data_IF_278639992139
#
_entry.id   IF_278639992139
#
_cell.length_a   1.000
_cell.length_b   1.000
_cell.length_c   1.000
_cell.angle_alpha   90.00
_cell.angle_beta   90.00
_cell.angle_gamma   90.00
#
_symmetry.space_group_name_H-M   'P 1'
#
loop_
_entity.id
_entity.type
_entity.pdbx_description
1 polymer ?
#
# COMPACT_ATOMS: atom_id res chain seq x y z
N UNK A 1 7.27 10.53 1.98
CA UNK A 1 6.29 11.25 1.83
C UNK A 1 4.73 10.60 2.16
N UNK A 2 3.90 11.61 3.20
CA UNK A 2 2.70 11.15 3.55
C UNK A 2 1.72 11.84 2.95
N UNK A 3 0.75 10.99 2.19
CA UNK A 3 -0.15 11.66 1.25
C UNK A 3 -1.49 11.59 2.25
N UNK A 4 -2.39 12.39 2.24
CA UNK A 4 -3.99 12.44 3.02
C UNK A 4 -4.51 11.96 1.22
N UNK A 5 -5.39 11.09 1.85
CA UNK A 5 -5.77 10.51 0.23
C UNK A 5 -7.65 11.00 0.07
N UNK A 6 -7.81 11.99 0.85
CA UNK A 6 -8.79 12.10 1.35
C UNK A 6 -8.94 13.49 0.83
N UNK A 7 -8.11 14.72 0.73
CA UNK A 7 -7.69 15.72 0.44
C UNK A 7 -6.95 15.92 -0.69
N UNK A 8 -5.90 14.88 -0.90
CA UNK A 8 -5.16 14.75 -2.20
C UNK A 8 -3.59 15.53 -1.54
N UNK A 9 -3.31 16.32 -0.38
CA UNK A 9 -2.66 17.05 -0.07
C UNK A 9 -1.26 16.23 0.63
N UNK A 10 -0.04 16.49 0.49
CA UNK A 10 0.93 16.02 1.27
C UNK A 10 1.05 16.83 2.61
N UNK A 11 1.05 15.78 3.35
CA UNK A 11 1.13 16.28 4.77
C UNK A 11 2.43 16.30 5.54
N UNK A 12 3.19 15.51 4.69
CA UNK A 12 4.60 15.47 5.13
C UNK A 12 5.65 14.94 3.85
N UNK A 13 7.04 15.18 4.61
CA UNK A 13 8.05 14.81 3.72
C UNK A 13 9.58 14.86 4.00
N UNK A 14 10.29 14.10 3.83
CA UNK A 14 11.64 14.19 3.61
C UNK A 14 12.48 13.53 2.89
N UNK A 15 13.04 14.49 2.53
CA UNK A 15 14.25 14.39 1.57
C UNK A 15 15.62 13.14 2.54
N UNK A 16 15.77 12.17 2.01
CA UNK A 16 16.82 11.26 2.29
C UNK A 16 17.42 10.28 1.54
N UNK A 17 19.04 10.50 1.47
CA UNK A 17 19.83 9.69 0.41
C UNK A 17 19.40 8.02 0.44
N UNK A 18 19.50 7.60 2.24
CA UNK A 18 18.96 6.33 2.68
C UNK A 18 17.61 6.03 3.28
N UNK A 19 16.42 5.24 2.41
CA UNK A 19 15.37 5.42 3.44
C UNK A 19 15.63 4.32 4.09
N UNK A 20 15.39 4.35 5.43
CA UNK A 20 15.06 3.14 6.54
C UNK A 20 14.06 3.57 7.13
N UNK A 21 13.20 2.45 8.16
CA UNK A 21 12.41 2.12 8.98
C UNK A 21 12.15 3.45 10.05
N UNK A 22 13.46 4.33 10.52
CA UNK A 22 13.22 5.01 11.73
C UNK A 22 12.42 6.54 10.70
N UNK A 23 13.05 7.00 9.87
CA UNK A 23 12.53 7.87 8.50
C UNK A 23 10.89 7.77 9.09
N UNK A 24 10.38 6.76 8.82
CA UNK A 24 9.19 6.00 8.50
C UNK A 24 8.17 6.72 10.02
N UNK A 25 9.14 6.00 11.33
CA UNK A 25 8.67 6.42 12.57
C UNK A 25 8.48 7.57 12.82
N UNK A 26 9.52 8.80 12.50
CA UNK A 26 9.89 10.13 12.41
C UNK A 26 8.61 10.86 11.98
N UNK A 27 8.69 10.30 10.97
CA UNK A 27 7.38 11.19 9.95
C UNK A 27 6.10 11.15 10.42
N UNK A 28 5.39 9.41 11.23
CA UNK A 28 4.58 9.28 11.61
C UNK A 28 3.89 9.80 12.78
N UNK A 29 5.40 10.00 13.91
CA UNK A 29 5.01 10.50 15.06
C UNK A 29 5.00 12.17 14.99
N UNK A 30 5.36 12.43 14.06
CA UNK A 30 5.40 14.00 13.18
C UNK A 30 3.82 14.56 13.17
N UNK A 31 3.39 13.68 12.06
CA UNK A 31 1.91 14.07 12.10
C UNK A 31 0.99 13.61 13.05
N UNK A 32 1.15 12.95 14.11
CA UNK A 32 0.66 12.49 14.91
C UNK A 32 0.26 13.73 15.77
N UNK A 33 1.48 14.38 16.47
CA UNK A 33 1.58 15.38 17.17
C UNK A 33 1.07 16.50 16.45
N UNK A 34 0.74 16.81 15.14
CA UNK A 34 -0.34 17.70 14.52
C UNK A 34 -1.56 17.69 14.36
N UNK A 35 -1.83 16.10 15.56
CA UNK A 35 -3.43 15.91 15.52
C UNK A 35 -3.95 15.45 14.65
N UNK A 36 -3.26 14.82 13.80
CA UNK A 36 -3.60 13.42 12.52
C UNK A 36 -4.13 11.88 12.98
N UNK A 37 -5.25 11.72 12.67
CA UNK A 37 -5.75 10.21 13.49
C UNK A 37 -5.61 9.55 11.76
N UNK A 38 -4.31 8.52 11.74
CA UNK A 38 -3.78 7.55 10.73
C UNK A 38 -4.74 6.36 10.99
N UNK A 39 -5.65 5.85 9.91
CA UNK A 39 -6.72 5.26 9.86
C UNK A 39 -5.93 3.83 8.64
N UNK A 40 -5.07 4.21 7.76
CA UNK A 40 -4.76 3.32 6.98
C UNK A 40 -3.61 3.79 6.33
N UNK A 41 -2.10 2.64 6.50
CA UNK A 41 -1.01 3.24 5.17
C UNK A 41 -0.99 2.54 4.55
N UNK A 42 -0.66 3.11 2.75
CA UNK A 42 -0.92 2.49 1.77
C UNK A 42 1.14 2.50 0.97
N UNK A 43 1.71 1.50 1.51
CA UNK A 43 2.98 1.35 0.93
C UNK A 43 3.72 0.68 -0.06
N UNK A 44 4.69 0.71 -0.84
CA UNK A 44 5.25 0.39 -2.05
C UNK A 44 5.34 -1.10 -2.33
N UNK A 45 5.96 -1.49 -0.74
CA UNK A 45 6.14 -2.80 -1.01
C UNK A 45 7.71 -3.05 -0.19
N UNK A 46 8.34 -1.99 0.75
CA UNK A 46 9.61 -1.85 0.85
C UNK A 46 9.58 -2.96 2.35
N UNK A 47 10.29 -3.84 2.53
CA UNK A 47 10.50 -4.81 3.42
C UNK A 47 11.31 -4.12 4.88
N UNK A 48 10.49 -4.65 6.03
CA UNK A 48 10.82 -4.06 7.15
C UNK A 48 9.87 -2.43 7.46
N UNK A 49 9.18 -1.69 6.56
CA UNK A 49 8.79 -0.54 6.91
C UNK A 49 7.75 -1.03 7.33
N UNK A 50 6.63 -2.14 7.12
CA UNK A 50 5.35 -2.52 7.55
C UNK A 50 5.78 -2.88 8.83
N UNK A 51 6.53 -2.85 9.32
CA UNK A 51 6.56 -2.96 11.39
C UNK A 51 6.46 -2.00 11.91
N UNK A 52 6.71 -0.24 11.25
CA UNK A 52 6.44 0.28 11.83
C UNK A 52 5.49 1.51 12.03
N UNK A 53 4.13 0.52 11.25
CA UNK A 53 2.77 0.78 11.61
C UNK A 53 2.00 -0.07 12.64
N UNK A 54 2.68 -0.90 13.35
CA UNK A 54 2.12 -1.94 14.00
C UNK A 54 1.00 -0.81 14.95
N UNK A 55 -0.60 -1.56 14.55
CA UNK A 55 -1.57 -1.38 15.13
C UNK A 55 -2.32 -0.44 13.81
N UNK A 56 -2.14 0.06 13.02
CA UNK A 56 -2.45 0.53 12.18
C UNK A 56 -2.79 -0.31 10.78
N UNK A 57 -3.84 -0.22 10.00
CA UNK A 57 -3.91 -1.50 8.72
C UNK A 57 -2.74 -0.71 7.90
N UNK A 58 -2.30 -1.51 7.23
CA UNK A 58 -1.40 -1.74 6.19
C UNK A 58 -1.53 -1.83 5.07
N UNK A 59 -1.29 -1.98 3.49
CA UNK A 59 -1.73 -2.35 2.58
C UNK A 59 -0.82 -1.84 1.37
N UNK A 60 0.30 -2.94 1.08
CA UNK A 60 0.60 -2.52 -0.46
C UNK A 60 0.04 -2.05 -1.46
N UNK A 61 0.32 -1.31 -2.21
CA UNK A 61 0.21 -0.70 -3.36
C UNK A 61 -0.12 -1.28 -4.07
N UNK A 62 -1.34 -1.60 -4.92
CA UNK A 62 -2.25 -2.39 -5.77
C UNK A 62 -1.22 -2.72 -6.93
N UNK A 63 -0.39 -1.37 -7.80
CA UNK A 63 0.38 -0.93 -8.95
C UNK A 63 1.75 -2.02 -8.11
N UNK A 64 2.11 -1.66 -7.09
CA UNK A 64 3.31 -2.69 -6.67
C UNK A 64 2.74 -3.90 -6.52
N UNK A 65 1.68 -4.02 -5.71
CA UNK A 65 1.70 -5.96 -5.67
C UNK A 65 1.40 -6.20 -7.04
N UNK A 66 0.63 -5.63 -8.19
CA UNK A 66 0.39 -6.44 -9.58
C UNK A 66 1.82 -6.35 -10.39
N UNK A 67 2.89 -5.72 -9.59
CA UNK A 67 4.49 -5.57 -10.41
C UNK A 67 4.64 -6.83 -9.80
N UNK A 68 5.06 -7.02 -8.54
CA UNK A 68 5.44 -8.24 -8.08
C UNK A 68 4.79 -9.40 -8.22
N UNK A 69 3.44 -9.45 -8.54
CA UNK A 69 2.74 -11.19 -8.74
C UNK A 69 3.32 -11.22 -10.24
N UNK A 70 3.43 -10.49 -11.06
CA UNK A 70 4.17 -10.42 -12.79
C UNK A 70 5.20 -10.80 -12.68
N UNK A 71 6.18 -10.59 -11.57
CA UNK A 71 7.70 -10.73 -11.51
C UNK A 71 7.99 -12.22 -11.34
N UNK A 72 7.01 -12.96 -10.28
CA UNK A 72 7.10 -13.77 -10.15
C UNK A 72 5.91 -15.47 -11.33
N UNK A 73 4.95 -14.64 -11.51
CA UNK A 73 4.34 -15.55 -12.54
C UNK A 73 4.91 -14.44 -14.42
N UNK A 74 4.93 -15.29 -15.12
CA UNK A 74 5.02 -14.83 -16.53
C UNK A 74 3.88 -14.21 -16.81
N UNK A 75 4.02 -13.35 -17.86
CA UNK A 75 2.73 -12.66 -17.87
C UNK A 75 2.01 -13.35 -19.26
N UNK A 76 2.08 -14.40 -19.77
CA UNK A 76 0.66 -15.69 -20.09
C UNK A 76 1.34 -16.79 -19.35
N UNK A 77 0.89 -17.03 -18.54
CA UNK A 77 1.03 -17.98 -17.88
C UNK A 77 -0.46 -19.40 -18.38
N UNK A 78 0.49 -20.78 -18.13
CA UNK A 78 0.15 -21.89 -18.34
C UNK A 78 -1.20 -22.34 -17.78
N UNK A 79 -0.65 -22.49 -16.49
CA UNK A 79 -1.06 -23.25 -15.45
C UNK A 79 -2.39 -22.35 -15.15
N UNK A 80 -3.41 -23.17 -14.68
CA UNK A 80 -4.85 -22.50 -14.35
C UNK A 80 -4.73 -22.16 -13.25
N UNK A 81 -3.68 -22.09 -12.35
CA UNK A 81 -4.15 -21.10 -10.95
C UNK A 81 -3.47 -20.12 -10.73
N UNK A 82 -2.00 -20.18 -11.74
CA UNK A 82 -1.62 -18.58 -12.06
C UNK A 82 -2.58 -17.82 -13.20
N UNK A 83 -3.11 -18.29 -13.78
CA UNK A 83 -4.41 -17.73 -14.37
C UNK A 83 -5.09 -16.94 -13.55
N UNK A 84 -5.81 -17.69 -12.64
CA UNK A 84 -6.60 -16.91 -12.39
C UNK A 84 -6.53 -16.06 -10.83
N UNK A 85 -5.12 -16.34 -10.23
CA UNK A 85 -4.20 -15.19 -9.72
C UNK A 85 -3.96 -14.08 -10.47
N UNK A 86 -3.53 -14.17 -11.38
CA UNK A 86 -3.73 -12.81 -12.51
C UNK A 86 -4.52 -12.40 -12.88
N UNK A 87 -5.89 -13.17 -12.79
CA UNK A 87 -7.10 -12.43 -12.83
C UNK A 87 -7.40 -12.19 -11.83
N UNK A 88 -7.35 -12.24 -10.18
CA UNK A 88 -7.83 -11.70 -9.44
C UNK A 88 -7.18 -10.31 -9.26
N UNK A 89 -5.56 -10.32 -9.62
CA UNK A 89 -5.00 -8.91 -8.94
C UNK A 89 -5.03 -8.35 -10.18
N UNK A 90 -5.75 -8.55 -11.14
CA UNK A 90 -6.37 -7.18 -12.33
C UNK A 90 -7.60 -6.66 -11.62
N UNK A 91 -8.02 -7.55 -10.92
CA UNK A 91 -9.27 -6.85 -9.91
C UNK A 91 -9.22 -6.13 -9.04
N UNK A 92 -8.20 -6.20 -8.48
CA UNK A 92 -7.43 -5.48 -7.15
C UNK A 92 -7.77 -3.34 -7.73
N UNK A 93 -7.28 -3.38 -8.90
CA UNK A 93 -7.09 -1.84 -9.42
C UNK A 93 -8.56 -1.12 -9.63
N UNK A 94 -9.83 -2.36 -9.37
CA UNK A 94 -10.68 -1.55 -9.66
C UNK A 94 -11.75 -2.32 -8.29
N UNK A 95 -11.71 -2.97 -7.70
CA UNK A 95 -12.33 -3.17 -6.54
C UNK A 95 -12.94 -1.91 -5.76
N UNK A 96 -13.67 -1.66 -5.26
CA UNK A 96 -14.40 -0.49 -4.33
C UNK A 96 -15.14 -1.42 -3.51
N UNK A 97 -15.25 -0.67 -2.06
CA UNK A 97 -15.98 -1.21 -0.67
C UNK A 97 -17.25 -2.12 -1.02
N UNK A 98 -17.72 -0.88 -1.86
CA UNK A 98 -18.73 -2.11 -1.97
C UNK A 98 -19.27 -2.95 -2.71
N UNK A 99 -18.20 -3.08 -3.51
CA UNK A 99 -18.25 -4.26 -4.42
C UNK A 99 -17.35 -6.13 -3.34
N UNK A 100 -17.21 -5.57 -2.52
CA UNK A 100 -16.30 -6.65 -1.86
C UNK A 100 -17.12 -7.02 -0.77
N UNK A 101 -18.03 -6.88 -0.25
CA UNK A 101 -19.51 -6.77 0.74
C UNK A 101 -20.51 -7.28 0.01
N UNK A 102 -20.46 -6.38 -0.94
CA UNK A 102 -21.62 -7.58 -2.15
C UNK A 102 -23.32 -6.13 -1.40
N UNK A 103 -22.88 -5.23 -1.16
CA UNK A 103 -24.20 -4.72 -0.59
C UNK A 103 -24.38 -3.55 -1.24
N UNK A 104 -25.49 -3.88 -1.79
CA UNK A 104 -26.41 -2.76 -3.23
C UNK A 104 -27.08 -2.14 -1.97
#
# INVERSE_FOLDING_TARGET
>A
MFLDVLTGEIIDGKYIETETAEDYRFLLERIQSQGFIVQGVVLDGKRGVGKVFNGIPVQICHFHQVAIIKRYLTSNPKLEASIDLLRICRKLKRISEDRVYGCS
#
